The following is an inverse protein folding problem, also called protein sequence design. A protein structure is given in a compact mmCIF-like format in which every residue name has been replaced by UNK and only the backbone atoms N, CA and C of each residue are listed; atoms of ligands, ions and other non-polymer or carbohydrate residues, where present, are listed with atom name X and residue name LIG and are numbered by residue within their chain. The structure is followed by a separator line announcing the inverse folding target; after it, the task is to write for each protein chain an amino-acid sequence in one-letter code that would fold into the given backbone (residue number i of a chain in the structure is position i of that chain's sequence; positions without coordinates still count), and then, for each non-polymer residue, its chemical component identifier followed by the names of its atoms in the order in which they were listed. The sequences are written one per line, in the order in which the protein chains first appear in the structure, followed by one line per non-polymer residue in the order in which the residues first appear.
data_IF_242352862621
#
_entry.id   IF_242352862621
#
_cell.length_a   1.000
_cell.length_b   1.000
_cell.length_c   1.000
_cell.angle_alpha   90.00
_cell.angle_beta   90.00
_cell.angle_gamma   90.00
#
_symmetry.space_group_name_H-M   'P 1'
#
loop_
_entity.id
_entity.type
_entity.pdbx_description
1 polymer ?
#
# COMPACT_ATOMS: atom_id res chain seq x y z
N UNK A 1 -20.12 21.87 2.34
CA UNK A 1 -18.42 21.12 2.21
C UNK A 1 -18.68 20.12 1.16
N UNK A 2 -18.47 20.29 0.42
CA UNK A 2 -17.89 19.71 -0.75
C UNK A 2 -17.10 18.70 -0.83
N UNK A 3 -16.68 17.07 -1.01
CA UNK A 3 -15.90 15.89 -0.13
C UNK A 3 -14.74 16.66 -0.68
N UNK A 4 -13.83 15.85 0.29
CA UNK A 4 -12.50 16.02 0.10
C UNK A 4 -12.00 15.41 -0.86
N UNK A 5 -12.52 14.22 -2.03
CA UNK A 5 -12.51 13.84 -3.27
C UNK A 5 -12.03 14.53 -4.35
N UNK A 6 -10.88 14.83 -4.89
CA UNK A 6 -10.55 14.85 -6.12
C UNK A 6 -11.49 15.51 -6.74
N UNK A 7 -11.03 16.58 -7.52
CA UNK A 7 -11.55 17.26 -8.74
C UNK A 7 -10.84 16.57 -9.90
N UNK A 8 -11.73 15.77 -10.60
CA UNK A 8 -10.64 15.20 -11.92
C UNK A 8 -10.13 16.22 -13.11
N UNK A 9 -9.18 16.11 -13.61
CA UNK A 9 -8.28 16.88 -14.58
C UNK A 9 -7.66 16.07 -15.66
N UNK A 10 -7.51 14.34 -15.30
CA UNK A 10 -7.10 14.02 -16.10
C UNK A 10 -8.24 12.99 -17.20
N UNK A 11 -7.95 12.85 -18.14
CA UNK A 11 -8.56 12.56 -19.20
C UNK A 11 -8.70 10.73 -19.12
N UNK A 12 -7.57 10.25 -18.13
CA UNK A 12 -7.49 8.76 -17.63
C UNK A 12 -8.35 8.96 -16.46
N UNK A 13 -9.24 7.48 -16.41
CA UNK A 13 -9.76 7.73 -15.11
C UNK A 13 -8.91 6.79 -13.81
N UNK A 14 -9.31 7.33 -12.45
CA UNK A 14 -8.51 7.00 -11.62
C UNK A 14 -8.08 5.38 -11.82
N UNK A 15 -7.39 4.37 -11.08
CA UNK A 15 -7.20 3.64 -11.57
C UNK A 15 -8.07 2.92 -10.09
N UNK A 16 -8.75 2.14 -10.82
CA UNK A 16 -10.10 1.32 -9.83
C UNK A 16 -9.45 0.14 -10.38
N UNK A 17 -9.03 -0.84 -9.37
CA UNK A 17 -9.09 -2.28 -9.30
C UNK A 17 -9.77 -3.07 -9.93
N UNK A 18 -9.53 -3.76 -10.48
CA UNK A 18 -11.19 -4.16 -11.81
C UNK A 18 -11.57 -5.68 -10.77
N UNK A 19 -10.69 -6.12 -9.61
CA UNK A 19 -11.51 -7.34 -8.94
C UNK A 19 -12.04 -6.33 -8.26
N UNK A 20 -11.66 -5.51 -7.85
CA UNK A 20 -12.79 -4.72 -6.31
C UNK A 20 -14.48 -4.91 -7.19
N UNK A 21 -13.96 -3.65 -8.63
CA UNK A 21 -15.01 -3.44 -9.11
C UNK A 21 -16.05 -4.33 -9.72
N UNK A 22 -15.26 -5.44 -10.16
CA UNK A 22 -16.00 -6.53 -10.52
C UNK A 22 -16.82 -7.30 -9.51
N UNK A 23 -16.18 -7.39 -8.58
CA UNK A 23 -16.62 -7.94 -7.18
C UNK A 23 -18.29 -6.74 -7.12
N UNK A 24 -17.60 -5.97 -6.93
CA UNK A 24 -19.31 -4.96 -6.85
C UNK A 24 -20.55 -4.53 -7.43
N UNK A 25 -20.35 -5.34 -8.88
CA UNK A 25 -20.60 -5.32 -9.39
C UNK A 25 -21.66 -6.57 -9.27
N UNK A 26 -21.00 -7.78 -9.07
CA UNK A 26 -22.01 -9.06 -8.55
C UNK A 26 -22.84 -8.76 -7.61
N UNK A 27 -22.39 -8.02 -6.29
CA UNK A 27 -22.78 -7.17 -5.41
C UNK A 27 -24.16 -6.82 -5.72
N UNK A 28 -23.83 -6.01 -6.80
CA UNK A 28 -24.95 -4.79 -7.72
C UNK A 28 -26.36 -5.43 -7.94
N UNK A 29 -25.89 -7.31 -8.42
CA UNK A 29 -27.37 -8.00 -8.51
C UNK A 29 -28.66 -8.36 -7.42
N UNK A 30 -27.93 -8.97 -6.34
CA UNK A 30 -28.70 -9.21 -5.16
C UNK A 30 -29.41 -7.70 -4.70
N UNK A 31 -28.66 -6.73 -4.53
CA UNK A 31 -29.12 -5.70 -4.13
C UNK A 31 -30.35 -4.80 -5.16
N UNK A 32 -29.96 -5.08 -6.50
CA UNK A 32 -31.56 -4.43 -7.14
C UNK A 32 -32.36 -5.47 -6.68
N UNK A 33 -32.47 -6.80 -6.95
CA UNK A 33 -33.53 -7.88 -6.84
C UNK A 33 -34.22 -7.62 -5.69
N UNK A 34 -33.32 -7.29 -4.33
CA UNK A 34 -33.70 -7.44 -2.89
C UNK A 34 -33.59 -5.91 -2.34
N UNK A 35 -33.51 -5.17 -2.73
CA UNK A 35 -33.69 -4.12 -2.13
C UNK A 35 -34.88 -2.91 -1.93
N UNK A 36 -35.95 -4.18 -2.03
CA UNK A 36 -37.35 -3.60 -1.61
C UNK A 36 -37.99 -2.32 -2.90
N UNK A 37 -39.29 -2.35 -2.53
CA UNK A 37 -39.84 -1.07 -3.10
C UNK A 37 -39.95 -0.30 -2.07
N UNK A 38 -39.42 0.95 -2.30
CA UNK A 38 -39.73 2.19 -1.48
C UNK A 38 -40.84 2.93 -1.18
N UNK A 39 -41.81 2.34 -1.80
CA UNK A 39 -43.27 2.79 -1.78
C UNK A 39 -44.37 2.36 -0.69
N UNK A 40 -43.58 0.91 -0.44
CA UNK A 40 -44.46 0.41 0.69
C UNK A 40 -43.87 -0.54 1.87
N UNK A 41 -43.54 0.56 2.82
CA UNK A 41 -43.35 0.21 4.13
C UNK A 41 -44.04 -0.84 4.32
N UNK A 42 -44.44 -2.24 4.51
CA UNK A 42 -44.70 -2.88 5.58
C UNK A 42 -43.43 -3.55 6.97
N UNK A 43 -44.48 -2.98 8.38
CA UNK A 43 -43.67 -3.73 9.31
C UNK A 43 -43.21 -5.26 9.30
N UNK A 44 -41.95 -5.71 8.94
CA UNK A 44 -41.47 -6.99 9.31
C UNK A 44 -41.25 -7.38 7.52
N UNK A 45 -41.05 -6.69 6.68
CA UNK A 45 -40.55 -6.93 5.64
C UNK A 45 -38.79 -6.73 5.38
N UNK A 46 -38.82 -6.08 5.90
CA UNK A 46 -37.01 -5.40 6.25
C UNK A 46 -36.09 -6.09 6.81
N UNK A 47 -36.76 -7.32 7.62
CA UNK A 47 -35.58 -8.09 8.12
C UNK A 47 -35.50 -9.00 7.34
N UNK A 48 -37.12 -9.39 6.90
CA UNK A 48 -36.90 -10.89 5.90
C UNK A 48 -35.41 -10.56 4.59
N UNK A 49 -35.82 -9.05 3.77
CA UNK A 49 -35.22 -8.54 2.72
C UNK A 49 -33.55 -8.70 3.07
N UNK A 50 -33.49 -7.52 4.39
CA UNK A 50 -32.03 -7.89 4.95
C UNK A 50 -31.58 -8.92 4.88
N UNK A 51 -32.64 -10.02 5.63
CA UNK A 51 -31.82 -11.77 6.05
C UNK A 51 -31.42 -12.12 4.44
N UNK A 52 -32.13 -12.42 3.70
CA UNK A 52 -32.19 -12.71 2.02
C UNK A 52 -30.84 -11.94 1.20
N UNK A 53 -30.57 -10.84 1.59
CA UNK A 53 -29.36 -10.07 1.08
C UNK A 53 -28.00 -10.46 1.30
N UNK A 54 -28.44 -10.36 2.67
CA UNK A 54 -27.04 -11.07 3.50
C UNK A 54 -26.73 -12.00 3.11
N UNK A 55 -27.62 -13.08 3.42
CA UNK A 55 -27.19 -14.57 2.65
C UNK A 55 -26.52 -14.41 1.31
N UNK A 56 -27.44 -13.63 0.01
CA UNK A 56 -26.91 -13.72 -1.26
C UNK A 56 -25.51 -12.79 -1.10
N UNK A 57 -25.19 -12.20 -0.36
CA UNK A 57 -24.06 -11.28 -0.48
C UNK A 57 -22.74 -12.03 -0.29
N UNK A 58 -23.47 -13.27 0.84
CA UNK A 58 -22.37 -14.08 1.86
C UNK A 58 -22.08 -15.27 1.12
N UNK A 59 -23.29 -16.05 0.00
CA UNK A 59 -22.99 -16.97 -1.41
C UNK A 59 -21.84 -16.18 -1.98
N UNK A 60 -21.59 -14.90 -2.56
CA UNK A 60 -20.98 -14.63 -3.64
C UNK A 60 -19.63 -14.43 -2.69
N UNK A 61 -19.72 -14.14 -2.00
CA UNK A 61 -18.33 -14.14 -1.34
C UNK A 61 -17.43 -15.45 -1.15
N UNK A 62 -18.53 -16.49 -0.72
CA UNK A 62 -18.08 -18.22 -0.64
C UNK A 62 -17.57 -18.63 -2.19
N UNK A 63 -18.67 -18.00 -2.89
CA UNK A 63 -18.41 -18.53 -4.60
C UNK A 63 -16.80 -18.32 -4.92
N UNK A 64 -16.65 -16.88 -4.48
CA UNK A 64 -15.20 -15.55 -5.12
C UNK A 64 -13.94 -16.37 -3.91
N UNK A 65 -14.16 -16.89 -2.86
CA UNK A 65 -13.47 -17.82 -1.72
C UNK A 65 -12.72 -19.14 -2.73
N UNK A 66 -13.71 -19.25 -4.01
CA UNK A 66 -13.37 -20.64 -4.55
C UNK A 66 -12.16 -20.24 -5.99
N UNK A 67 -12.96 -19.42 -6.35
CA UNK A 67 -12.42 -18.86 -7.55
C UNK A 67 -11.01 -18.35 -7.48
N UNK A 68 -10.83 -18.00 -6.11
CA UNK A 68 -8.92 -17.38 -5.57
C UNK A 68 -8.47 -18.81 -5.48
N UNK A 69 -8.83 -19.56 -4.58
CA UNK A 69 -7.99 -21.20 -4.17
C UNK A 69 -8.33 -22.23 -5.62
N UNK A 70 -8.58 -22.04 -7.02
CA UNK A 70 -8.20 -22.49 -8.22
C UNK A 70 -7.25 -21.35 -8.52
N UNK A 71 -7.47 -20.18 -8.28
CA UNK A 71 -6.37 -19.08 -9.08
C UNK A 71 -5.26 -19.64 -8.67
N UNK A 72 -5.18 -19.80 -6.95
CA UNK A 72 -3.96 -20.15 -6.67
C UNK A 72 -3.53 -21.21 -6.87
N UNK A 73 -4.13 -22.37 -6.77
CA UNK A 73 -3.76 -23.64 -7.46
C UNK A 73 -3.26 -23.35 -9.12
N UNK A 74 -3.70 -23.11 -10.11
CA UNK A 74 -3.17 -22.29 -11.22
C UNK A 74 -1.93 -21.59 -11.26
N UNK A 75 -1.57 -20.94 -10.58
CA UNK A 75 -0.50 -20.13 -10.33
C UNK A 75 0.86 -20.87 -9.81
N UNK A 76 0.23 -21.82 -8.61
CA UNK A 76 1.13 -22.71 -8.07
C UNK A 76 1.72 -23.96 -9.50
N UNK A 77 1.10 -23.83 -10.23
CA UNK A 77 1.63 -24.98 -11.92
C UNK A 77 2.46 -23.76 -12.62
N UNK A 78 2.45 -22.88 -11.83
CA UNK A 78 3.26 -21.54 -13.30
C UNK A 78 2.39 -21.19 -15.08
N UNK A 79 0.64 -21.98 -14.50
CA UNK A 79 -0.16 -21.41 -15.44
C UNK A 79 -1.41 -20.69 -15.12
N UNK A 80 -1.00 -19.55 -14.46
CA UNK A 80 -1.78 -18.38 -14.10
C UNK A 80 -2.98 -18.15 -15.07
N UNK A 81 -2.98 -18.08 -16.39
CA UNK A 81 -4.01 -17.74 -17.25
C UNK A 81 -5.07 -18.99 -17.48
N UNK A 82 -4.89 -20.19 -17.24
CA UNK A 82 -5.79 -21.19 -16.93
C UNK A 82 -6.95 -21.05 -15.86
N UNK A 83 -6.53 -20.11 -15.03
CA UNK A 83 -7.72 -20.02 -13.96
C UNK A 83 -8.63 -19.32 -14.16
N UNK A 84 -9.56 -19.30 -14.09
CA UNK A 84 -11.06 -19.09 -14.24
C UNK A 84 -11.11 -17.83 -13.58
N UNK A 85 -10.73 -17.25 -12.43
CA UNK A 85 -10.60 -15.40 -12.07
C UNK A 85 -9.89 -14.77 -13.32
N UNK A 86 -8.76 -15.45 -13.45
CA UNK A 86 -7.81 -14.28 -14.60
C UNK A 86 -8.70 -14.70 -15.55
N UNK A 87 -8.85 -15.36 -16.31
CA UNK A 87 -9.70 -15.40 -17.46
C UNK A 87 -11.10 -14.53 -17.43
N UNK A 88 -11.66 -14.19 -16.17
CA UNK A 88 -13.09 -13.30 -16.39
C UNK A 88 -12.30 -11.36 -15.46
N UNK A 89 -11.16 -11.75 -14.94
CA UNK A 89 -10.55 -10.61 -14.63
C UNK A 89 -9.00 -10.29 -14.88
N UNK A 90 -8.51 -10.10 -16.02
CA UNK A 90 -7.32 -10.52 -17.07
C UNK A 90 -5.88 -9.58 -15.96
N UNK A 91 -6.56 -8.50 -15.40
CA UNK A 91 -5.18 -7.99 -14.50
C UNK A 91 -5.62 -8.15 -13.01
N UNK A 92 -6.11 -9.41 -12.29
CA UNK A 92 -6.32 -9.67 -11.19
C UNK A 92 -4.60 -10.32 -10.98
N UNK A 93 -3.94 -9.58 -10.00
CA UNK A 93 -2.40 -9.91 -9.52
C UNK A 93 -2.52 -11.49 -8.90
N UNK A 94 -1.24 -11.65 -8.31
CA UNK A 94 -0.81 -12.66 -7.65
C UNK A 94 -1.25 -12.78 -6.21
N UNK A 95 -2.38 -14.31 -5.70
CA UNK A 95 -2.60 -14.18 -4.48
C UNK A 95 -1.91 -15.03 -3.64
N UNK A 96 -1.31 -14.58 -2.74
CA UNK A 96 -0.06 -15.46 -2.04
C UNK A 96 -0.91 -16.32 -0.29
N UNK A 97 -2.24 -15.93 -0.14
CA UNK A 97 -3.08 -16.67 0.67
C UNK A 97 -4.76 -16.98 0.19
N UNK A 98 -5.39 -18.23 0.91
CA UNK A 98 -6.34 -18.37 0.58
C UNK A 98 -7.28 -17.17 1.38
N UNK A 99 -8.32 -16.76 0.78
CA UNK A 99 -8.80 -15.59 1.21
C UNK A 99 -10.13 -15.82 2.02
N UNK A 100 -11.02 -15.94 3.48
CA UNK A 100 -11.92 -16.40 3.78
C UNK A 100 -12.87 -14.80 3.36
N UNK A 101 -13.06 -14.34 2.44
CA UNK A 101 -13.84 -13.71 1.83
C UNK A 101 -15.74 -13.56 2.74
N UNK A 102 -16.31 -15.21 2.54
CA UNK A 102 -17.50 -14.77 3.69
C UNK A 102 -17.63 -14.45 5.08
N UNK A 103 -16.34 -15.04 6.09
CA UNK A 103 -15.96 -14.31 7.03
C UNK A 103 -15.87 -13.24 7.29
N UNK A 104 -14.98 -12.25 6.33
CA UNK A 104 -14.72 -10.96 6.48
C UNK A 104 -16.23 -10.50 6.25
N UNK A 105 -16.99 -10.74 4.87
CA UNK A 105 -18.22 -9.75 4.78
C UNK A 105 -18.92 -10.30 6.07
N UNK A 106 -19.27 -11.09 6.58
CA UNK A 106 -19.74 -11.25 7.98
C UNK A 106 -19.69 -9.98 9.48
N UNK A 107 -18.17 -10.24 9.15
CA UNK A 107 -17.31 -8.73 10.09
C UNK A 107 -17.89 -7.34 9.75
N UNK A 108 -17.88 -6.85 8.71
CA UNK A 108 -18.09 -6.00 7.84
C UNK A 108 -19.23 -5.68 7.70
N UNK A 109 -20.53 -6.51 6.77
CA UNK A 109 -21.81 -6.41 7.35
C UNK A 109 -22.43 -6.16 8.75
N UNK A 110 -21.56 -6.61 9.82
CA UNK A 110 -22.03 -6.40 11.28
C UNK A 110 -21.43 -4.33 11.58
N UNK A 111 -20.26 -4.48 11.16
CA UNK A 111 -20.03 -2.77 11.67
C UNK A 111 -20.95 -1.58 10.73
N UNK A 112 -20.48 -2.15 9.37
CA UNK A 112 -21.26 -1.10 7.86
C UNK A 112 -22.78 -1.18 7.60
N UNK A 113 -23.73 -2.56 7.98
CA UNK A 113 -24.69 -2.87 7.83
C UNK A 113 -25.14 -2.92 6.47
N UNK A 114 -24.23 -3.08 5.29
CA UNK A 114 -24.02 -3.32 4.03
C UNK A 114 -25.52 -4.43 3.86
N UNK A 115 -25.80 -5.28 3.81
CA UNK A 115 -27.36 -6.27 3.83
C UNK A 115 -28.40 -4.97 4.35
N UNK A 116 -28.37 -4.25 5.22
CA UNK A 116 -29.58 -3.21 5.50
C UNK A 116 -29.90 -2.55 4.48
N UNK A 117 -28.82 -1.75 3.48
CA UNK A 117 -29.51 -0.27 2.65
C UNK A 117 -30.13 -1.37 2.18
N UNK A 118 -30.90 0.00 1.35
CA UNK A 118 -31.98 -0.31 0.86
C UNK A 118 -31.92 0.84 -0.82
N UNK A 119 -31.06 2.14 -0.59
CA UNK A 119 -31.17 3.12 -1.33
C UNK A 119 -29.66 2.93 -2.10
N UNK A 120 -28.67 2.23 -1.05
CA UNK A 120 -27.14 2.51 -1.37
C UNK A 120 -26.50 1.04 -1.55
N UNK A 121 -26.78 0.61 -3.03
CA UNK A 121 -25.61 -0.35 -2.84
C UNK A 121 -24.04 -0.76 -2.35
N UNK A 122 -23.79 -1.86 -2.17
CA UNK A 122 -22.01 -1.94 -1.61
C UNK A 122 -21.54 -1.32 -2.93
N UNK A 123 -20.52 -0.40 -2.11
CA UNK A 123 -19.55 0.40 -2.81
C UNK A 123 -18.37 -0.44 -3.02
N UNK A 124 -17.69 0.51 -3.43
CA UNK A 124 -16.32 0.08 -3.95
C UNK A 124 -15.10 -0.06 -2.72
N UNK A 125 -15.81 0.54 -1.83
CA UNK A 125 -15.00 0.92 -0.51
C UNK A 125 -15.53 -0.14 0.33
N UNK A 126 -16.49 -0.14 0.27
CA UNK A 126 -17.04 -2.13 1.00
C UNK A 126 -16.52 -2.75 0.83
N UNK A 127 -16.28 -2.93 -0.47
CA UNK A 127 -15.90 -4.55 -1.27
C UNK A 127 -14.02 -4.48 -0.47
N UNK A 128 -13.62 -3.21 -0.81
CA UNK A 128 -12.00 -3.16 -0.29
C UNK A 128 -11.69 -3.38 0.91
N UNK A 129 -12.80 -2.78 2.09
CA UNK A 129 -12.36 -3.27 3.44
C UNK A 129 -12.71 -4.70 3.74
N UNK A 130 -13.84 -5.00 3.18
CA UNK A 130 -13.81 -7.20 2.92
C UNK A 130 -12.89 -7.40 2.54
N UNK A 131 -12.18 -6.92 1.29
CA UNK A 131 -10.73 -7.38 1.25
C UNK A 131 -9.50 -7.60 2.26
N UNK A 132 -9.57 -6.29 2.94
CA UNK A 132 -8.32 -5.94 3.94
C UNK A 132 -8.54 -7.10 5.21
N UNK A 133 -10.02 -7.15 5.42
CA UNK A 133 -10.38 -8.14 6.78
C UNK A 133 -10.37 -9.82 6.23
N UNK A 134 -10.24 -10.10 5.07
CA UNK A 134 -9.92 -11.15 4.47
C UNK A 134 -8.04 -11.41 4.65
N UNK A 135 -7.57 -10.56 4.36
CA UNK A 135 -6.17 -10.81 4.54
C UNK A 135 -5.52 -10.55 5.65
N UNK A 136 -5.94 -9.82 6.78
CA UNK A 136 -5.88 -10.04 7.88
C UNK A 136 -6.23 -11.59 8.45
N UNK A 137 -7.23 -11.78 8.16
CA UNK A 137 -8.10 -13.05 8.88
C UNK A 137 -6.58 -14.50 8.00
N UNK A 138 -6.55 -14.47 6.91
CA UNK A 138 -5.37 -14.94 6.26
C UNK A 138 -4.39 -14.96 6.72
N UNK A 139 -3.69 -13.80 7.26
CA UNK A 139 -2.58 -13.88 7.57
C UNK A 139 -2.33 -14.18 8.98
N UNK A 140 -3.48 -14.22 10.01
CA UNK A 140 -3.17 -15.02 11.42
C UNK A 140 -3.33 -15.90 11.55
N UNK A 141 -3.35 -16.97 10.49
CA UNK A 141 -3.74 -18.53 10.46
C UNK A 141 -2.27 -19.04 10.86
N UNK A 142 -2.13 -20.05 11.50
CA UNK A 142 -0.69 -20.69 11.96
C UNK A 142 0.44 -20.70 10.71
N UNK A 143 0.19 -21.80 9.77
CA UNK A 143 0.53 -22.12 8.15
C UNK A 143 1.30 -20.78 7.96
N UNK A 144 0.38 -19.52 8.00
CA UNK A 144 0.90 -18.05 6.67
C UNK A 144 0.75 -17.22 7.82
N UNK A 145 1.61 -17.77 9.37
CA UNK A 145 1.41 -16.17 10.52
C UNK A 145 2.36 -15.25 9.82
N UNK A 146 1.71 -13.63 9.73
CA UNK A 146 2.65 -12.90 10.01
C UNK A 146 3.57 -12.80 10.14
N UNK A 147 4.75 -12.69 9.66
CA UNK A 147 6.36 -12.24 10.45
C UNK A 147 6.61 -10.95 9.98
N UNK A 148 6.44 -10.51 8.62
CA UNK A 148 6.65 -9.19 8.37
C UNK A 148 5.50 -7.90 8.32
N UNK A 149 5.38 -6.94 8.84
CA UNK A 149 4.15 -5.91 8.00
C UNK A 149 5.05 -5.04 7.88
N UNK A 150 4.95 -4.34 6.72
CA UNK A 150 5.38 -3.50 6.11
C UNK A 150 4.23 -1.93 5.77
N UNK A 151 4.98 -0.69 5.83
CA UNK A 151 3.94 0.26 6.26
C UNK A 151 4.23 1.57 5.20
N UNK A 152 3.55 1.89 4.36
CA UNK A 152 3.80 3.24 3.80
C UNK A 152 3.59 4.16 4.80
N UNK A 153 4.94 5.32 4.48
CA UNK A 153 5.02 6.77 5.10
C UNK A 153 3.59 7.70 4.88
N UNK A 154 3.46 8.22 4.27
CA UNK A 154 2.58 9.18 3.80
C UNK A 154 1.20 8.42 3.46
N UNK A 155 0.23 8.88 4.07
CA UNK A 155 -1.43 9.10 3.88
C UNK A 155 -1.75 7.45 4.65
N UNK A 156 -0.23 7.12 5.52
CA UNK A 156 -0.28 5.41 6.03
C UNK A 156 -0.46 5.97 7.52
N UNK A 157 0.89 6.20 7.96
CA UNK A 157 1.36 6.23 9.21
C UNK A 157 0.88 8.19 9.41
N UNK A 158 0.49 8.88 9.01
CA UNK A 158 0.91 10.02 8.99
C UNK A 158 -0.20 11.06 7.87
N UNK A 159 -0.54 11.89 8.15
CA UNK A 159 -1.14 12.89 6.68
C UNK A 159 -0.04 13.20 5.79
N UNK A 160 -0.29 13.52 4.69
CA UNK A 160 0.53 14.00 4.25
C UNK A 160 1.76 15.05 4.00
N UNK A 161 2.91 14.45 4.40
CA UNK A 161 3.95 16.08 4.77
C UNK A 161 4.27 15.74 6.09
N UNK A 162 3.43 15.08 6.81
CA UNK A 162 3.20 15.00 8.17
C UNK A 162 4.48 14.73 8.98
N UNK A 163 4.59 14.45 10.28
CA UNK A 163 5.33 13.82 11.17
C UNK A 163 4.57 12.68 11.98
N UNK A 164 4.64 11.83 12.38
CA UNK A 164 4.29 10.80 13.62
C UNK A 164 4.96 11.68 14.68
N UNK A 165 3.48 12.07 15.59
CA UNK A 165 3.68 12.61 16.83
C UNK A 165 3.45 11.82 18.03
N UNK A 166 4.24 12.09 19.27
CA UNK A 166 3.36 11.65 20.50
C UNK A 166 1.84 11.57 20.44
N UNK A 167 1.65 10.42 20.61
CA UNK A 167 0.42 9.91 21.05
C UNK A 167 -0.50 9.50 19.79
N UNK A 168 -0.18 9.75 18.95
CA UNK A 168 -0.87 9.02 17.62
C UNK A 168 -1.16 7.70 17.79
N UNK A 169 -1.89 7.14 17.61
CA UNK A 169 -3.06 5.25 17.59
C UNK A 169 -1.86 4.71 17.11
N UNK A 170 -1.37 4.79 15.81
CA UNK A 170 -0.82 3.97 15.03
C UNK A 170 0.73 3.44 16.03
N UNK A 171 1.19 3.93 16.86
CA UNK A 171 2.14 3.63 17.53
C UNK A 171 1.88 2.75 18.81
N UNK A 172 0.65 2.90 18.61
CA UNK A 172 0.09 1.81 19.92
C UNK A 172 0.06 0.50 19.09
N UNK A 173 -0.20 0.46 18.23
CA UNK A 173 -0.56 -0.45 17.12
C UNK A 173 0.60 -1.58 16.82
N UNK A 174 2.13 -0.32 15.90
CA UNK A 174 2.89 -1.24 15.65
C UNK A 174 3.95 -1.80 17.17
N UNK A 175 3.73 -1.34 18.36
CA UNK A 175 4.09 -1.76 19.34
C UNK A 175 3.58 -3.01 19.43
N UNK A 176 2.40 -3.42 19.95
CA UNK A 176 1.64 -4.87 19.51
C UNK A 176 1.79 -5.17 18.84
N UNK A 177 2.27 -5.22 17.70
CA UNK A 177 2.99 -6.04 16.50
C UNK A 177 4.27 -6.56 16.80
N UNK A 178 5.43 -5.75 16.87
CA UNK A 178 6.49 -5.96 17.58
C UNK A 178 6.45 -6.90 19.05
N UNK A 179 5.29 -6.47 19.79
CA UNK A 179 5.47 -7.89 21.01
C UNK A 179 4.51 -9.01 21.07
N UNK A 180 4.52 -9.48 19.33
CA UNK A 180 4.16 -10.74 18.65
C UNK A 180 5.19 -11.50 17.84
N UNK A 181 6.17 -10.56 17.93
CA UNK A 181 7.57 -10.95 17.12
C UNK A 181 7.18 -10.74 15.43
N UNK A 182 6.40 -9.91 15.23
CA UNK A 182 6.14 -9.31 13.65
C UNK A 182 7.30 -8.24 13.84
N UNK A 183 7.89 -8.18 12.46
CA UNK A 183 8.78 -7.22 12.48
C UNK A 183 8.39 -5.65 11.42
N UNK A 184 8.63 -4.75 11.87
CA UNK A 184 7.90 -3.90 10.85
C UNK A 184 8.74 -2.69 10.13
N UNK A 185 8.59 -2.76 8.79
CA UNK A 185 9.46 -2.02 7.72
C UNK A 185 8.49 -1.04 7.49
N UNK A 186 8.86 0.21 7.88
CA UNK A 186 8.36 1.63 7.22
C UNK A 186 9.19 1.68 5.58
N UNK A 187 8.38 1.73 4.50
CA UNK A 187 8.59 2.03 3.15
C UNK A 187 8.55 3.74 3.12
N UNK A 188 9.10 4.17 2.66
CA UNK A 188 9.02 5.73 1.73
C UNK A 188 9.65 5.74 0.87
N UNK A 189 8.70 6.68 0.05
CA UNK A 189 9.35 7.66 -1.13
C UNK A 189 10.73 8.50 -0.43
N UNK A 190 10.44 8.89 0.82
CA UNK A 190 11.50 10.25 1.04
C UNK A 190 12.93 9.38 1.06
N UNK A 191 14.07 9.35 0.64
CA UNK A 191 14.99 9.64 0.32
C UNK A 191 16.13 10.10 1.11
N UNK A 192 16.49 10.14 2.55
CA UNK A 192 17.52 10.91 2.49
C UNK A 192 18.95 9.85 2.29
N UNK A 193 20.11 10.33 2.05
CA UNK A 193 20.94 9.40 2.24
C UNK A 193 22.31 9.56 2.96
N UNK A 194 21.60 10.50 3.77
CA UNK A 194 22.54 10.48 5.49
C UNK A 194 22.57 9.20 6.03
N UNK A 195 24.02 8.82 6.41
CA UNK A 195 24.10 7.59 7.26
C UNK A 195 23.36 7.41 8.71
N UNK A 196 23.33 9.00 9.02
CA UNK A 196 23.17 9.33 10.55
C UNK A 196 21.49 9.13 11.01
N UNK A 197 20.62 8.87 9.71
CA UNK A 197 19.77 8.61 9.82
C UNK A 197 18.54 9.57 10.16
N UNK A 198 19.26 10.72 10.45
CA UNK A 198 18.72 11.81 11.70
C UNK A 198 17.28 12.75 10.93
N UNK A 199 17.28 12.62 9.52
CA UNK A 199 15.46 13.41 9.00
C UNK A 199 14.69 11.90 8.68
N UNK A 200 14.85 10.56 9.18
CA UNK A 200 13.66 9.56 9.35
C UNK A 200 13.80 10.22 10.98
N UNK A 201 14.70 9.99 11.85
CA UNK A 201 14.47 10.32 13.25
C UNK A 201 13.56 11.20 13.79
N UNK A 202 13.91 12.64 12.61
CA UNK A 202 12.34 13.60 12.66
C UNK A 202 11.26 13.02 12.26
N UNK A 203 10.94 12.13 11.44
CA UNK A 203 9.66 11.83 10.82
C UNK A 203 9.17 10.69 11.80
N UNK A 204 10.33 9.72 12.36
CA UNK A 204 9.53 8.94 12.98
C UNK A 204 9.99 8.56 14.14
N UNK A 205 10.43 9.51 14.82
CA UNK A 205 10.73 10.01 15.78
C UNK A 205 9.96 9.16 17.12
N UNK A 206 8.70 9.74 16.99
CA UNK A 206 7.67 9.51 18.43
C UNK A 206 7.58 7.69 18.43
N UNK A 207 7.52 7.09 17.15
CA UNK A 207 7.47 5.46 17.51
C UNK A 207 8.98 4.88 17.46
N UNK A 208 10.18 6.00 17.27
CA UNK A 208 11.24 5.32 17.64
C UNK A 208 11.04 5.05 18.99
N UNK A 209 11.33 6.50 19.76
CA UNK A 209 11.34 6.37 20.99
C UNK A 209 10.39 5.57 21.99
N UNK A 210 9.07 5.88 21.36
CA UNK A 210 8.41 4.60 21.91
C UNK A 210 8.49 3.12 21.58
N UNK A 211 9.08 2.85 20.63
CA UNK A 211 9.72 1.86 20.57
C UNK A 211 11.02 1.07 21.76
N UNK A 212 11.85 2.03 21.73
CA UNK A 212 13.39 2.30 22.92
C UNK A 212 12.92 2.25 24.04
N UNK A 213 11.48 3.00 24.49
CA UNK A 213 11.02 3.27 25.78
C UNK A 213 10.03 2.16 26.28
N UNK A 214 9.70 1.21 25.64
CA UNK A 214 8.75 0.13 25.42
C UNK A 214 9.68 -0.82 26.54
N UNK A 215 8.76 -1.96 27.20
CA UNK A 215 9.48 -3.04 27.85
C UNK A 215 9.87 -4.47 26.96
N UNK A 216 9.55 -4.09 25.60
CA UNK A 216 10.44 -4.83 24.79
C UNK A 216 11.64 -5.58 25.21
N UNK A 217 11.76 -6.75 24.71
CA UNK A 217 13.38 -7.24 24.40
C UNK A 217 13.84 -6.44 23.23
N UNK A 218 15.80 -6.64 23.59
CA UNK A 218 16.16 -5.59 22.52
C UNK A 218 15.64 -6.29 21.17
N UNK A 219 15.84 -7.99 20.82
CA UNK A 219 15.61 -8.24 19.38
C UNK A 219 14.29 -7.85 18.63
N UNK A 220 12.87 -7.60 20.19
CA UNK A 220 12.06 -7.71 19.37
C UNK A 220 12.00 -5.68 18.71
N UNK A 221 12.88 -4.96 19.86
CA UNK A 221 12.92 -4.06 19.60
C UNK A 221 13.88 -3.02 18.22
N UNK A 222 14.97 -4.05 17.62
CA UNK A 222 15.64 -4.52 16.66
C UNK A 222 14.69 -5.06 15.27
N UNK A 223 13.79 -5.40 15.64
CA UNK A 223 12.39 -5.72 14.17
C UNK A 223 11.69 -4.27 14.05
N UNK A 224 12.09 -3.19 13.98
CA UNK A 224 11.73 -1.62 13.31
C UNK A 224 13.08 -1.52 12.71
N UNK A 225 12.30 -1.22 11.38
CA UNK A 225 13.53 -1.38 9.98
C UNK A 225 12.59 0.26 9.39
N UNK A 226 13.48 0.73 8.75
CA UNK A 226 13.06 2.05 7.88
C UNK A 226 14.00 1.72 6.50
N UNK A 227 12.81 1.47 5.16
CA UNK A 227 13.57 1.55 3.75
C UNK A 227 13.16 2.91 3.31
N UNK A 228 14.30 3.87 2.81
CA UNK A 228 13.88 5.21 2.35
C UNK A 228 14.36 5.28 1.10
N UNK A 229 13.42 5.76 0.52
CA UNK A 229 13.94 6.25 -1.31
C UNK A 229 13.88 5.06 -1.79
N UNK A 230 11.89 4.78 -1.33
CA UNK A 230 11.55 3.02 -1.67
C UNK A 230 12.51 1.84 -1.71
N UNK A 231 13.85 1.99 -2.42
CA UNK A 231 14.72 0.90 -2.21
C UNK A 231 16.17 1.15 -2.15
N UNK A 232 15.99 2.42 -1.39
CA UNK A 232 17.61 2.62 -2.17
C UNK A 232 18.56 2.84 -0.04
N UNK A 233 17.66 2.79 0.92
CA UNK A 233 19.10 3.31 2.15
C UNK A 233 17.99 2.74 3.57
N UNK A 234 18.72 1.18 3.62
CA UNK A 234 18.12 0.73 5.22
C UNK A 234 18.26 1.08 6.30
N UNK A 235 17.70 1.49 7.34
CA UNK A 235 18.30 1.61 8.18
C UNK A 235 17.09 0.69 9.29
N UNK A 236 17.96 0.00 10.61
CA UNK A 236 17.07 -0.66 11.55
C UNK A 236 17.35 -0.23 12.96
N UNK A 237 16.44 0.30 13.66
CA UNK A 237 16.45 0.33 14.79
C UNK A 237 17.47 -0.19 15.58
N UNK A 238 18.71 0.35 16.74
CA UNK A 238 19.53 -0.46 17.39
C UNK A 238 19.41 0.20 18.66
N UNK A 239 18.70 -0.68 19.63
CA UNK A 239 18.76 -0.29 20.93
C UNK A 239 19.96 0.10 21.84
N UNK A 240 21.06 -0.17 21.21
CA UNK A 240 22.18 -0.06 22.31
C UNK A 240 22.77 1.10 21.62
N UNK A 241 22.33 1.85 20.53
CA UNK A 241 22.93 3.30 20.23
C UNK A 241 21.39 4.14 20.74
N UNK A 242 20.83 3.80 20.89
CA UNK A 242 18.88 4.19 21.86
C UNK A 242 18.68 5.00 19.97
N UNK A 243 18.79 4.41 18.77
CA UNK A 243 18.52 4.94 17.11
C UNK A 243 18.96 4.24 16.14
N UNK A 244 18.54 5.03 14.88
CA UNK A 244 18.93 4.16 14.10
C UNK A 244 20.17 3.96 13.29
N UNK A 245 20.61 2.58 12.67
CA UNK A 245 21.83 2.19 12.34
C UNK A 245 21.63 1.84 10.95
N UNK A 246 22.64 2.76 9.95
CA UNK A 246 22.63 2.22 8.63
C UNK A 246 22.93 1.24 8.33
N UNK A 247 22.34 0.21 7.62
CA UNK A 247 23.24 -0.79 6.75
C UNK A 247 23.85 -0.87 5.49
N UNK A 248 24.77 -1.09 5.28
CA UNK A 248 25.46 -1.26 3.53
C UNK A 248 24.38 -1.63 2.91
N UNK A 249 24.53 -1.21 1.51
CA UNK A 249 23.85 -1.62 0.21
C UNK A 249 23.93 -3.65 0.39
N UNK A 250 25.07 -3.90 0.41
CA UNK A 250 25.69 -4.67 -0.32
C UNK A 250 25.08 -5.75 1.05
N UNK A 251 24.57 -5.50 2.25
CA UNK A 251 24.18 -6.40 3.41
C UNK A 251 22.27 -7.23 2.89
N UNK A 252 22.03 -6.12 2.11
CA UNK A 252 20.49 -6.12 1.91
C UNK A 252 19.59 -6.05 0.60
N UNK A 253 20.47 -5.45 -0.52
CA UNK A 253 19.97 -5.43 -1.77
C UNK A 253 20.17 -6.94 -2.48
N UNK A 254 18.90 -6.87 -3.64
CA UNK A 254 18.38 -8.02 -3.97
C UNK A 254 20.01 -8.46 -4.77
N UNK A 255 20.40 -9.37 -5.91
CA UNK A 255 21.09 -9.62 -6.14
C UNK A 255 21.25 -8.85 -7.90
N UNK A 256 19.61 -8.67 -8.27
CA UNK A 256 19.13 -7.60 -9.55
C UNK A 256 19.76 -6.38 -9.19
N UNK A 257 19.22 -5.79 -8.02
CA UNK A 257 19.95 -4.96 -7.75
C UNK A 257 21.25 -4.34 -7.59
N UNK A 258 22.02 -5.12 -7.61
CA UNK A 258 23.29 -5.24 -7.23
C UNK A 258 23.76 -5.30 -8.97
N UNK A 259 23.47 -5.92 -9.70
CA UNK A 259 23.62 -5.92 -10.86
C UNK A 259 23.44 -4.37 -12.10
N UNK A 260 22.40 -3.64 -11.24
CA UNK A 260 22.32 -2.44 -12.00
C UNK A 260 23.57 -1.74 -12.22
N UNK A 261 23.79 -1.19 -13.55
CA UNK A 261 24.95 -0.85 -13.89
C UNK A 261 24.84 1.01 -13.41
N UNK A 262 26.12 1.46 -12.72
CA UNK A 262 25.77 2.70 -12.39
C UNK A 262 25.66 3.90 -14.06
N UNK A 263 26.41 3.74 -14.60
CA UNK A 263 25.76 4.34 -15.86
C UNK A 263 24.33 4.35 -16.30
N UNK A 264 23.83 3.21 -16.73
CA UNK A 264 22.42 3.40 -16.49
C UNK A 264 21.33 3.77 -15.96
N UNK A 265 21.83 4.08 -14.22
CA UNK A 265 21.20 4.76 -13.35
C UNK A 265 21.70 6.14 -13.68
N UNK A 266 22.82 6.64 -13.97
CA UNK A 266 22.74 8.12 -14.53
C UNK A 266 22.26 8.14 -16.11
N UNK A 267 22.40 7.54 -17.17
CA UNK A 267 21.34 7.73 -18.50
C UNK A 267 19.92 8.03 -17.93
N UNK A 268 19.27 6.83 -17.12
CA UNK A 268 17.65 7.27 -16.47
C UNK A 268 17.45 8.47 -15.94
N UNK A 269 18.74 9.06 -15.12
CA UNK A 269 18.30 10.25 -14.06
C UNK A 269 18.53 11.62 -15.07
N UNK A 270 19.94 11.57 -15.90
CA UNK A 270 19.72 12.34 -17.20
C UNK A 270 18.51 12.28 -18.28
N UNK A 271 17.98 11.47 -18.15
CA UNK A 271 16.39 11.60 -19.16
C UNK A 271 15.71 11.98 -18.80
N UNK A 272 15.56 12.04 -17.39
CA UNK A 272 14.43 12.19 -16.13
C UNK A 272 14.64 13.92 -15.95
N UNK A 273 16.09 14.21 -15.90
CA UNK A 273 16.38 15.64 -15.93
C UNK A 273 15.93 16.66 -16.70
N UNK A 274 16.25 15.74 -17.82
CA UNK A 274 16.36 16.78 -19.25
C UNK A 274 14.53 17.30 -19.23
N UNK A 275 13.81 16.00 -18.54
CA UNK A 275 12.75 15.93 -19.44
C UNK A 275 11.39 17.03 -18.00
N UNK A 276 11.98 16.70 -16.76
CA UNK A 276 11.47 17.60 -16.05
C UNK A 276 12.06 18.97 -16.26
N UNK A 277 13.10 19.66 -16.92
CA UNK A 277 13.80 20.75 -17.08
C UNK A 277 12.74 21.69 -18.38
N UNK A 278 12.61 20.44 -19.23
CA UNK A 278 11.51 21.09 -20.62
C UNK A 278 10.20 21.34 -19.58
N UNK A 279 9.59 19.99 -19.12
CA UNK A 279 8.05 20.87 -18.26
C UNK A 279 8.04 21.79 -17.15
N UNK A 280 9.55 22.42 -16.67
CA UNK A 280 9.61 23.81 -15.97
C UNK A 280 9.18 24.53 -16.89
N UNK A 281 9.60 24.87 -18.36
CA UNK A 281 9.57 25.78 -19.38
C UNK A 281 8.47 25.86 -19.84
N UNK A 282 7.81 24.81 -20.42
CA UNK A 282 6.39 24.44 -21.09
C UNK A 282 5.54 25.08 -20.13
N UNK A 283 5.95 24.72 -18.64
CA UNK A 283 4.79 25.14 -17.96
C UNK A 283 4.81 26.51 -17.04
N UNK A 284 6.35 27.18 -17.61
CA UNK A 284 6.16 28.67 -17.35
C UNK A 284 6.27 28.58 -15.77
N UNK A 285 7.38 27.61 -15.76
CA UNK A 285 7.72 27.41 -13.68
C UNK A 285 8.82 28.00 -13.34
N UNK A 286 9.97 27.99 -14.58
CA UNK A 286 10.97 28.90 -14.02
C UNK A 286 11.81 29.46 -12.99
N UNK A 287 10.71 30.44 -12.60
CA UNK A 287 10.29 30.98 -11.24
C UNK A 287 9.27 31.08 -10.06
N UNK A 288 8.88 29.65 -10.27
CA UNK A 288 8.38 28.36 -9.20
C UNK A 288 9.30 27.27 -8.42
N UNK A 289 10.08 26.58 -9.44
CA UNK A 289 10.24 25.40 -9.55
C UNK A 289 12.04 25.19 -9.62
N UNK A 290 12.60 24.30 -8.97
CA UNK A 290 14.07 24.07 -9.75
C UNK A 290 13.84 22.53 -9.30
N UNK A 291 15.21 21.74 -9.86
CA UNK A 291 15.49 20.66 -9.65
C UNK A 291 16.66 20.31 -8.70
N UNK A 292 16.59 19.06 -7.96
CA UNK A 292 17.48 18.51 -7.23
C UNK A 292 17.22 17.02 -7.17
N UNK A 293 18.84 16.98 -7.28
CA UNK A 293 18.93 15.36 -7.97
C UNK A 293 20.43 14.89 -6.80
N UNK A 294 20.32 13.68 -6.53
CA UNK A 294 20.18 12.78 -5.64
C UNK A 294 21.06 11.44 -6.30
N UNK A 295 21.39 10.70 -5.77
CA UNK A 295 22.41 9.28 -6.00
C UNK A 295 21.51 8.65 -6.90
N UNK A 296 20.07 8.26 -6.20
CA UNK A 296 19.22 7.25 -7.06
C UNK A 296 18.10 8.14 -7.35
N UNK A 297 18.06 9.34 -7.54
CA UNK A 297 17.06 9.95 -7.45
C UNK A 297 17.05 11.46 -8.24
N UNK A 298 15.85 11.97 -8.66
CA UNK A 298 15.60 13.45 -9.10
C UNK A 298 14.68 13.91 -9.21
N UNK A 299 14.35 14.81 -8.41
CA UNK A 299 12.84 15.84 -8.44
C UNK A 299 13.66 16.87 -8.59
N UNK A 300 12.17 17.46 -8.90
CA UNK A 300 11.15 18.83 -9.39
C UNK A 300 10.70 19.31 -7.91
N UNK A 301 11.13 20.50 -7.16
CA UNK A 301 10.75 21.19 -5.95
C UNK A 301 10.27 22.66 -6.01
N UNK A 302 9.56 22.68 -5.13
CA UNK A 302 9.10 24.54 -4.91
C UNK A 302 10.34 25.28 -4.48
N UNK A 303 10.79 26.38 -5.11
CA UNK A 303 11.13 27.48 -4.65
C UNK A 303 11.05 27.86 -3.68
N UNK A 304 11.80 28.57 -2.52
CA UNK A 304 11.34 29.06 -0.95
C UNK A 304 10.17 30.06 -1.04
N UNK A 305 9.00 29.94 -0.60
CA UNK A 305 7.71 30.18 -0.50
C UNK A 305 6.51 30.51 -1.45
N UNK A 306 7.06 29.32 -2.58
CA UNK A 306 6.37 29.18 -3.17
C UNK A 306 5.79 28.04 -4.10
N UNK A 307 4.58 27.54 -4.43
CA UNK A 307 3.76 26.21 -4.59
C UNK A 307 3.54 26.12 -6.28
N UNK A 308 3.27 25.08 -6.69
CA UNK A 308 3.23 24.03 -7.99
C UNK A 308 1.82 23.87 -7.69
N UNK A 309 0.70 23.98 -8.72
CA UNK A 309 -0.53 23.80 -8.38
C UNK A 309 -0.36 22.20 -8.95
N UNK A 310 -1.58 21.36 -8.27
CA UNK A 310 -1.26 20.07 -8.36
C UNK A 310 -1.37 19.45 -9.80
N UNK A 311 -1.96 20.37 -10.42
CA UNK A 311 -2.37 19.92 -11.96
C UNK A 311 -1.12 20.06 -12.89
N UNK A 312 -0.51 21.04 -12.68
CA UNK A 312 1.09 21.03 -13.10
C UNK A 312 2.09 19.84 -12.58
N UNK A 313 1.81 19.40 -11.36
CA UNK A 313 2.57 18.02 -10.83
C UNK A 313 2.33 16.75 -11.36
N UNK A 314 1.22 16.51 -11.11
CA UNK A 314 0.59 15.52 -12.27
C UNK A 314 0.40 15.47 -13.43
N UNK A 315 1.04 16.64 -14.47
CA UNK A 315 1.90 16.75 -16.19
C UNK A 315 2.60 16.26 -15.92
N UNK A 316 3.33 17.26 -14.88
CA UNK A 316 4.76 16.48 -15.37
C UNK A 316 5.02 14.95 -14.81
N UNK A 317 4.34 14.63 -13.84
CA UNK A 317 4.39 12.91 -13.54
C UNK A 317 4.54 12.28 -15.18
N UNK A 318 3.29 12.58 -15.74
CA UNK A 318 2.81 11.73 -16.48
C UNK A 318 3.79 11.80 -18.01
N UNK A 319 3.89 12.81 -18.01
CA UNK A 319 5.52 13.14 -19.54
C UNK A 319 6.26 12.37 -19.18
N UNK A 320 6.74 12.74 -17.71
CA UNK A 320 8.32 11.86 -17.41
C UNK A 320 8.42 10.36 -17.36
N UNK A 321 6.70 9.71 -16.78
CA UNK A 321 6.36 8.23 -17.10
C UNK A 321 6.48 7.94 -18.38
N UNK A 322 5.97 8.87 -19.24
CA UNK A 322 5.80 8.59 -20.47
C UNK A 322 7.41 8.41 -21.36
N UNK A 323 7.78 9.21 -21.02
CA UNK A 323 9.23 9.54 -21.46
C UNK A 323 10.32 8.37 -21.22
N UNK A 324 10.67 8.34 -19.95
CA UNK A 324 11.33 7.36 -19.29
C UNK A 324 11.02 5.92 -19.69
N UNK A 325 9.59 5.80 -19.48
CA UNK A 325 9.27 4.33 -20.16
C UNK A 325 9.90 4.05 -21.35
N UNK A 326 10.09 4.43 -22.21
CA UNK A 326 10.36 4.28 -23.50
C UNK A 326 12.14 4.56 -23.89
N UNK A 327 12.34 4.26 -22.74
CA UNK A 327 14.23 4.80 -22.70
C UNK A 327 14.69 3.04 -22.48
N UNK A 328 16.02 3.14 -23.64
CA UNK A 328 16.64 2.30 -23.00
C UNK A 328 16.95 1.66 -21.58
N UNK A 329 17.21 2.68 -20.99
CA UNK A 329 17.69 2.03 -19.55
C UNK A 329 16.50 1.94 -18.80
N UNK A 330 15.33 1.92 -19.19
CA UNK A 330 14.02 1.39 -18.36
C UNK A 330 13.70 -0.05 -18.64
N UNK A 331 14.41 -0.76 -19.99
CA UNK A 331 14.43 -2.06 -19.82
C UNK A 331 15.44 -2.03 -19.02
N UNK A 332 16.47 -2.14 -18.67
CA UNK A 332 17.26 -2.87 -17.38
C UNK A 332 16.82 -1.99 -16.13
N UNK A 333 16.34 -0.76 -15.78
CA UNK A 333 16.35 -0.52 -14.39
C UNK A 333 14.49 -0.41 -14.15
N UNK A 334 13.66 -0.40 -12.97
CA UNK A 334 12.50 0.05 -12.95
C UNK A 334 13.14 1.19 -12.07
N UNK A 335 12.34 2.26 -11.78
CA UNK A 335 11.88 3.56 -11.77
C UNK A 335 10.49 3.84 -11.16
N UNK A 336 10.01 5.09 -10.05
CA UNK A 336 8.91 5.11 -9.75
C UNK A 336 8.98 6.36 -10.25
N UNK A 337 8.15 7.55 -10.38
CA UNK A 337 7.71 8.66 -11.04
C UNK A 337 6.60 8.88 -10.47
N UNK A 338 6.86 9.84 -9.11
CA UNK A 338 5.01 10.63 -9.03
C UNK A 338 4.86 11.90 -7.79
N UNK A 339 3.66 12.16 -7.89
CA UNK A 339 3.49 13.30 -7.45
C UNK A 339 3.74 13.44 -5.32
N UNK A 340 4.43 14.23 -5.18
CA UNK A 340 4.47 14.00 -3.88
C UNK A 340 3.89 15.39 -3.05
N UNK A 341 2.65 15.68 -3.48
CA UNK A 341 1.29 16.70 -3.41
C UNK A 341 2.04 18.06 -3.55
N UNK A 342 3.35 18.22 -3.29
CA UNK A 342 4.13 19.80 -3.32
C UNK A 342 5.18 19.70 -4.44
N UNK A 343 5.82 18.48 -4.82
CA UNK A 343 6.99 18.56 -5.70
C UNK A 343 6.73 16.85 -6.67
N UNK A 344 7.62 16.70 -7.49
CA UNK A 344 7.57 15.73 -8.31
C UNK A 344 9.00 15.19 -8.02
N UNK A 345 9.11 13.89 -7.92
CA UNK A 345 10.36 12.66 -7.77
C UNK A 345 10.68 11.74 -8.63
N UNK A 346 11.52 11.38 -9.18
CA UNK A 346 11.92 10.12 -9.85
C UNK A 346 13.01 9.48 -8.75
N UNK A 347 12.47 8.35 -8.88
CA UNK A 347 13.23 7.22 -7.85
C UNK A 347 13.93 6.00 -8.36
N UNK A 348 15.26 5.57 -8.46
CA UNK A 348 15.57 4.21 -9.32
C UNK A 348 14.94 3.30 -8.09
N UNK A 349 13.94 2.17 -8.57
CA UNK A 349 13.53 1.17 -7.93
C UNK A 349 12.47 2.02 -7.62
N UNK A 350 11.35 0.64 -7.15
CA UNK A 350 10.11 0.95 -6.90
C UNK A 350 9.59 0.59 -5.34
N UNK A 351 8.92 0.83 -4.92
CA UNK A 351 8.42 -0.11 -2.95
C UNK A 351 8.15 -1.64 -3.25
N UNK A 352 8.49 -2.69 -4.62
CA UNK A 352 8.56 -3.56 -4.52
C UNK A 352 9.29 -4.28 -3.98
N UNK A 353 10.96 -3.88 -4.97
CA UNK A 353 12.04 -3.77 -4.33
C UNK A 353 12.43 -3.62 -2.65
N UNK A 354 11.89 -2.12 -1.72
CA UNK A 354 11.95 -2.20 -1.06
C UNK A 354 11.20 -3.40 0.13
N UNK A 355 10.35 -3.93 -0.05
CA UNK A 355 9.61 -4.87 0.78
C UNK A 355 10.00 -6.56 0.50
N UNK A 356 10.41 -6.66 -0.85
CA UNK A 356 11.33 -7.68 -0.67
C UNK A 356 12.99 -7.50 -0.41
N UNK A 357 13.55 -6.90 -0.71
CA UNK A 357 14.49 -6.35 0.50
C UNK A 357 14.89 -6.94 1.54
N UNK A 358 13.35 -6.15 2.33
CA UNK A 358 13.15 -6.52 3.55
C UNK A 358 13.03 -7.90 4.41
N UNK A 359 12.22 -8.68 3.39
CA UNK A 359 12.03 -9.68 3.30
C UNK A 359 13.26 -10.65 3.14
N UNK A 360 14.09 -10.18 2.35
CA UNK A 360 15.95 -10.78 1.99
C UNK A 360 16.87 -10.66 3.44
N UNK A 361 16.66 -9.77 4.12
CA UNK A 361 17.12 -8.86 5.06
C UNK A 361 16.81 -9.91 6.25
N UNK A 362 15.28 -9.82 6.23
CA UNK A 362 15.19 -10.61 7.95
C UNK A 362 14.96 -12.42 7.27
N UNK A 363 16.24 -12.59 6.87
CA UNK A 363 16.15 -14.10 6.39
C UNK A 363 15.31 -14.90 5.39
N UNK A 364 14.60 -13.96 4.86
CA UNK A 364 14.00 -14.70 3.60
C UNK A 364 12.47 -14.88 3.98
N UNK A 365 11.57 -13.84 4.77
CA UNK A 365 10.56 -13.95 4.74
C UNK A 365 9.56 -14.25 4.06
N UNK A 366 9.01 -15.27 3.59
CA UNK A 366 7.87 -15.50 2.31
C UNK A 366 7.07 -14.81 2.38
N UNK A 367 6.37 -14.20 0.69
CA UNK A 367 5.76 -13.23 0.92
C UNK A 367 4.03 -13.66 1.22
N UNK A 368 3.64 -14.59 1.35
CA UNK A 368 2.61 -15.12 2.02
C UNK A 368 2.88 -15.00 3.40
N UNK A 369 3.62 -15.02 4.09
CA UNK A 369 3.84 -14.12 5.51
C UNK A 369 4.06 -12.81 5.56
N UNK A 370 4.14 -11.91 4.82
CA UNK A 370 4.43 -10.72 4.48
C UNK A 370 3.06 -9.62 4.26
N UNK A 371 3.02 -9.02 4.88
CA UNK A 371 1.81 -7.85 4.88
C UNK A 371 2.32 -6.15 4.30
N UNK A 372 1.74 -5.97 3.68
CA UNK A 372 1.59 -4.34 3.22
C UNK A 372 0.52 -3.22 3.39
N UNK A 373 0.40 -2.23 4.14
CA UNK A 373 -0.03 -1.70 4.19
C UNK A 373 -0.20 0.03 3.80
N UNK A 374 -0.70 -0.13 2.94
CA UNK A 374 -0.52 1.55 2.27
C UNK A 374 -1.76 2.12 1.50
N UNK A 375 -1.82 3.56 0.97
CA UNK A 375 -2.51 4.20 0.02
C UNK A 375 -2.63 3.82 -1.57
N UNK A 376 -3.10 2.72 -1.64
CA UNK A 376 -3.18 2.47 -3.34
C UNK A 376 -4.50 3.58 -4.89
N UNK A 377 -5.26 4.42 -3.82
CA UNK A 377 -5.84 5.81 -4.44
C UNK A 377 -4.71 6.48 -5.09
N UNK A 378 -3.73 6.96 -4.69
CA UNK A 378 -2.76 7.44 -5.57
C UNK A 378 -3.13 7.50 -6.90
N UNK A 379 -2.57 8.36 -7.55
CA UNK A 379 -2.65 8.93 -9.52
C UNK A 379 -1.74 7.06 -10.10
N UNK A 380 -2.12 7.54 -11.76
CA UNK A 380 -1.11 6.30 -12.04
C UNK A 380 0.11 6.79 -11.97
N UNK A 381 0.85 4.99 -10.94
CA UNK A 381 2.51 5.64 -10.53
C UNK A 381 2.12 5.80 -9.79
N UNK A 382 1.53 5.31 -8.68
CA UNK A 382 1.22 5.17 -7.72
C UNK A 382 2.57 4.27 -7.13
N UNK A 383 3.30 4.58 -6.32
CA UNK A 383 4.55 3.47 -5.38
C UNK A 383 3.83 2.32 -4.63
N UNK A 384 2.78 2.43 -3.68
CA UNK A 384 2.50 1.78 -3.49
C UNK A 384 1.32 0.14 -4.15
N UNK A 385 1.18 0.59 -4.92
CA UNK A 385 0.47 -0.42 -6.11
C UNK A 385 1.45 -1.85 -6.21
N UNK A 386 3.08 -1.39 -6.57
CA UNK A 386 4.10 -2.58 -7.13
C UNK A 386 3.92 -3.57 -5.57
N UNK A 387 4.04 -2.61 -3.94
CA UNK A 387 4.32 -3.99 -3.12
C UNK A 387 3.16 -4.73 -3.27
N UNK A 388 2.02 -5.02 -3.32
CA UNK A 388 0.99 -6.04 -3.69
C UNK A 388 1.46 -6.78 -4.72
N UNK A 389 2.64 -6.58 -5.68
CA UNK A 389 3.60 -8.03 -6.46
C UNK A 389 3.99 -8.68 -5.58
N UNK A 390 4.11 -8.17 -4.30
CA UNK A 390 5.55 -8.95 -3.32
C UNK A 390 4.56 -9.47 -2.07
N UNK A 391 3.53 -9.24 -1.34
CA UNK A 391 2.79 -9.03 -0.36
C UNK A 391 1.49 -8.97 -0.58
N UNK A 392 1.07 -9.44 0.61
CA UNK A 392 -0.50 -9.22 0.70
C UNK A 392 -0.41 -7.91 1.21
N UNK A 393 -1.49 -7.32 0.69
CA UNK A 393 -1.77 -6.07 0.78
C UNK A 393 -3.25 -5.28 1.33
N UNK A 394 -2.86 -4.38 2.25
CA UNK A 394 -4.25 -4.04 2.38
C UNK A 394 -4.27 -2.15 2.63
N UNK A 395 -5.27 -2.18 1.37
CA UNK A 395 -5.64 -0.91 0.44
C UNK A 395 -6.09 -0.10 2.10
N UNK A 396 -5.92 0.91 2.12
CA UNK A 396 -6.15 2.07 3.25
C UNK A 396 -6.02 3.38 2.72
N UNK A 397 -7.52 4.24 2.91
CA UNK A 397 -7.67 5.58 2.57
C UNK A 397 -7.24 6.88 3.65
N UNK A 398 -6.78 6.60 4.76
CA UNK A 398 -6.67 7.30 6.09
C UNK A 398 -5.72 6.59 7.23
N UNK A 399 -5.09 7.45 8.06
CA UNK A 399 -4.42 7.03 8.94
C UNK A 399 -5.66 6.36 9.95
N UNK A 400 -6.86 6.45 10.08
CA UNK A 400 -8.18 5.85 10.94
C UNK A 400 -8.12 4.22 10.23
N UNK A 401 -7.86 4.03 8.76
CA UNK A 401 -8.08 2.28 8.42
C UNK A 401 -6.96 1.95 8.66
N UNK A 402 -5.83 2.67 8.69
CA UNK A 402 -4.58 1.79 9.43
C UNK A 402 -5.03 1.16 10.97
N UNK A 403 -5.58 2.31 11.48
CA UNK A 403 -5.39 1.52 13.41
C UNK A 403 -6.72 0.75 13.21
N UNK A 404 -7.65 0.91 12.56
CA UNK A 404 -8.87 -0.42 12.21
C UNK A 404 -8.71 -1.83 11.76
N UNK A 405 -7.10 -1.88 11.42
CA UNK A 405 -6.99 -2.88 10.25
C UNK A 405 -5.89 -3.60 11.17
N UNK A 406 -5.30 -2.78 11.87
CA UNK A 406 -4.04 -3.55 12.61
C UNK A 406 -5.14 -4.14 14.03
N UNK A 407 -6.43 -3.45 14.28
CA UNK A 407 -6.63 -3.56 15.91
C UNK A 407 -7.33 -5.25 15.64
N UNK A 408 -7.83 -5.46 14.04
CA UNK A 408 -8.54 -6.71 13.13
C UNK A 408 -7.75 -7.77 13.74
N UNK A 409 -6.31 -7.66 13.11
CA UNK A 409 -5.05 -8.00 13.00
C UNK A 409 -4.73 -8.72 13.80
N UNK A 410 -4.44 -7.92 15.21
CA UNK A 410 -4.34 -8.21 16.49
C UNK A 410 -4.98 -9.04 16.64
N UNK A 411 -6.50 -8.92 17.12
CA UNK A 411 -7.71 -9.89 17.29
C UNK A 411 -7.08 -11.07 17.22
N UNK A 412 -7.43 -11.52 15.55
CA UNK A 412 -7.20 -12.48 14.89
C UNK A 412 -5.62 -12.93 15.14
N UNK A 413 -4.40 -12.66 15.55
CA UNK A 413 -3.10 -13.19 15.69
C UNK A 413 -3.69 -13.76 17.17
N UNK A 414 -4.68 -13.29 18.50
CA UNK A 414 -4.47 -13.42 19.66
C UNK A 414 -5.48 -15.22 19.52
N UNK A 415 -6.53 -15.03 19.01
CA UNK A 415 -7.37 -15.96 18.97
C UNK A 415 -6.57 -17.24 18.30
N UNK A 416 -5.82 -17.12 17.14
CA UNK A 416 -5.05 -17.95 16.73
C UNK A 416 -3.93 -18.69 17.41
N UNK A 417 -3.27 -17.83 18.35
CA UNK A 417 -2.57 -18.65 19.54
C UNK A 417 -2.97 -18.98 20.56
N UNK A 418 -4.69 -19.02 20.95
CA UNK A 418 -5.17 -19.60 21.96
C UNK A 418 -5.78 -21.13 21.15
N UNK A 419 -6.37 -21.37 19.94
CA UNK A 419 -6.15 -22.80 19.40
C UNK A 419 -5.15 -23.29 19.32
#
# INVERSE_FOLDING_TARGET
MTSRYRVDYALKAHRKDEFIEWTKSLLTVPFVLHAGSSNHFRIGDDSRQSAEARRRYAEIFRDLEQLIADQIYYQSLNDADLGRLRQMVPSVGHFFTRLPLERAFYVQDEKRALSKRRMVAPSFNDVRLILNTAQAMALAKPITRLELATFDGDVTLYEDGANLEEGSPQITRILALLERGVAIGIVTAAGYPDPSGKMYLVRFGALIDAVLNSNLDHEYKANLLVMGGECNYLFRLDPDIGGLRYIDREEWALDEMLAWREDAVSELLDKAEQVLKRQIEVLSMTHTATLYRKERSIGMIPLKGKRIPRENLEEVVLNVQHSLSASPAAKELYFCAFNGGHDVWVDVGDKRFGVLCLQRYLGGIAMERTLHVGDQFASIGSNDFKARLVAATVWIADPQETVEIIDELVDYLDESNSE
#
